data_IF_885009605415
#
_entry.id   IF_885009605415
#
_cell.length_a   1.000
_cell.length_b   1.000
_cell.length_c   1.000
_cell.angle_alpha   90.00
_cell.angle_beta   90.00
_cell.angle_gamma   90.00
#
_symmetry.space_group_name_H-M   'P 1'
#
loop_
_entity.id
_entity.type
_entity.pdbx_description
1 polymer ?
#
# COMPACT_ATOMS: atom_id res chain seq x y z
N UNK A 1 -3.84 19.78 -18.74
CA UNK A 1 -3.72 19.03 -17.86
C UNK A 1 -5.42 18.76 -17.13
N UNK A 2 -5.93 17.63 -17.58
CA UNK A 2 -7.02 16.89 -17.15
C UNK A 2 -7.47 17.00 -15.52
N UNK A 3 -7.40 17.84 -14.98
CA UNK A 3 -8.11 17.59 -13.65
C UNK A 3 -8.95 16.28 -13.54
N UNK A 4 -8.51 15.25 -12.75
CA UNK A 4 -9.52 14.14 -12.50
C UNK A 4 -11.16 15.32 -11.77
N UNK A 5 -11.74 15.04 -12.30
CA UNK A 5 -13.08 15.09 -11.44
C UNK A 5 -13.28 13.88 -10.82
N UNK A 6 -13.25 13.75 -9.49
CA UNK A 6 -14.20 13.21 -8.72
C UNK A 6 -15.35 13.63 -9.22
N UNK A 7 -16.01 12.76 -9.48
CA UNK A 7 -17.68 13.25 -9.44
C UNK A 7 -18.31 13.27 -8.36
N UNK A 8 -18.53 14.61 -7.58
CA UNK A 8 -18.52 14.69 -6.89
C UNK A 8 -20.68 14.94 -6.73
N UNK A 9 -21.09 13.69 -6.18
CA UNK A 9 -22.55 14.12 -6.07
C UNK A 9 -22.88 15.56 -6.27
N UNK A 10 -23.96 15.68 -6.76
CA UNK A 10 -24.61 16.60 -7.26
C UNK A 10 -25.61 16.54 -5.76
N UNK A 11 -26.53 18.23 -5.83
CA UNK A 11 -27.67 18.30 -4.87
C UNK A 11 -28.63 17.69 -5.09
N UNK A 12 -29.00 17.58 -6.36
CA UNK A 12 -30.18 16.78 -7.08
C UNK A 12 -29.79 15.16 -6.56
N UNK A 13 -28.85 14.72 -7.18
CA UNK A 13 -28.51 13.29 -7.28
C UNK A 13 -28.59 13.10 -5.77
N UNK A 14 -28.20 13.42 -4.87
CA UNK A 14 -28.37 13.29 -3.33
C UNK A 14 -29.48 13.95 -2.93
N UNK A 15 -30.12 14.63 -3.54
CA UNK A 15 -31.87 14.88 -2.66
C UNK A 15 -32.83 13.79 -3.39
N UNK A 16 -32.80 13.15 -4.57
CA UNK A 16 -33.32 11.59 -4.80
C UNK A 16 -33.42 10.78 -3.91
N UNK A 17 -32.18 10.57 -3.25
CA UNK A 17 -32.03 9.77 -1.97
C UNK A 17 -32.13 9.49 -0.51
N UNK A 18 -31.84 10.92 -0.10
CA UNK A 18 -31.42 11.30 1.28
C UNK A 18 -32.68 12.70 1.33
N UNK A 19 -33.24 13.18 0.59
CA UNK A 19 -34.43 14.49 0.83
C UNK A 19 -33.41 15.63 -0.03
N UNK A 20 -33.57 16.37 0.21
CA UNK A 20 -33.37 17.85 0.22
C UNK A 20 -32.27 18.73 1.29
N UNK A 21 -32.45 18.20 2.07
CA UNK A 21 -32.38 19.31 3.34
C UNK A 21 -30.97 18.18 4.30
N UNK A 22 -31.44 17.48 3.78
CA UNK A 22 -30.38 16.19 4.43
C UNK A 22 -28.83 15.81 3.15
N UNK A 23 -29.45 16.30 2.12
CA UNK A 23 -28.67 16.27 0.76
C UNK A 23 -27.38 17.81 0.84
N UNK A 24 -28.01 18.64 1.36
CA UNK A 24 -27.52 19.80 1.54
C UNK A 24 -26.90 19.97 3.16
N UNK A 25 -26.61 19.58 4.22
CA UNK A 25 -25.95 18.67 5.29
C UNK A 25 -24.98 17.65 4.32
N UNK A 26 -25.14 16.82 4.12
CA UNK A 26 -24.13 16.28 3.22
C UNK A 26 -23.20 16.76 2.71
N UNK A 27 -23.25 18.31 1.76
CA UNK A 27 -22.55 18.76 1.20
C UNK A 27 -21.67 19.61 1.11
N UNK A 28 -22.12 20.22 2.72
CA UNK A 28 -21.90 21.41 3.83
C UNK A 28 -21.07 20.69 4.87
N UNK A 29 -20.90 19.56 5.29
CA UNK A 29 -20.20 18.49 6.01
C UNK A 29 -18.48 19.06 6.27
N UNK A 30 -18.12 19.29 7.67
CA UNK A 30 -17.04 19.67 7.53
C UNK A 30 -15.63 19.05 7.99
N UNK A 31 -16.28 17.89 7.71
CA UNK A 31 -15.13 16.44 7.79
C UNK A 31 -13.73 17.11 6.79
N UNK A 32 -13.83 16.62 5.84
CA UNK A 32 -13.20 16.67 4.58
C UNK A 32 -12.56 18.09 4.57
N UNK A 33 -13.38 19.39 4.79
CA UNK A 33 -12.87 20.48 4.22
C UNK A 33 -11.67 20.97 5.94
N UNK A 34 -11.74 20.02 7.14
CA UNK A 34 -11.06 20.07 7.98
C UNK A 34 -9.73 19.21 8.19
N UNK A 35 -9.65 18.25 7.11
CA UNK A 35 -8.61 17.43 6.79
C UNK A 35 -7.77 18.35 5.50
N UNK A 36 -8.59 18.87 5.01
CA UNK A 36 -7.47 19.71 3.95
C UNK A 36 -7.19 21.16 4.71
N UNK A 37 -7.79 21.57 5.62
CA UNK A 37 -6.98 22.54 6.39
C UNK A 37 -5.81 21.83 6.93
N UNK A 38 -5.86 20.99 7.55
CA UNK A 38 -4.76 20.74 8.61
C UNK A 38 -3.90 20.01 8.07
N UNK A 39 -3.40 19.47 6.63
CA UNK A 39 -2.80 19.27 5.85
C UNK A 39 -1.31 20.21 6.00
N UNK A 40 -1.32 21.31 5.64
CA UNK A 40 -0.24 22.57 5.97
C UNK A 40 0.60 22.09 7.22
N UNK A 41 0.22 21.41 8.03
CA UNK A 41 1.00 20.91 9.50
C UNK A 41 1.41 19.87 8.82
N UNK A 42 1.09 19.42 8.48
CA UNK A 42 1.64 17.44 7.97
C UNK A 42 2.82 17.68 7.77
N UNK A 43 3.78 16.85 8.37
CA UNK A 43 5.39 16.20 7.77
C UNK A 43 5.05 15.98 6.42
N UNK A 44 6.00 16.26 5.49
CA UNK A 44 6.14 15.64 4.20
C UNK A 44 6.74 14.68 4.47
N UNK A 45 7.71 14.44 4.84
CA UNK A 45 8.42 12.80 5.12
C UNK A 45 6.92 12.04 5.30
N UNK A 46 5.62 12.26 5.42
CA UNK A 46 4.58 11.41 5.56
C UNK A 46 3.71 11.81 4.22
N UNK A 47 3.46 12.96 4.25
CA UNK A 47 2.15 13.02 3.36
C UNK A 47 2.72 13.14 1.81
N UNK A 48 4.38 13.45 1.61
CA UNK A 48 4.67 13.32 0.40
C UNK A 48 5.47 12.14 0.12
N UNK A 49 5.44 11.38 0.85
CA UNK A 49 6.08 10.15 0.27
C UNK A 49 5.43 9.57 -0.40
N UNK A 50 6.08 8.36 -1.76
CA UNK A 50 5.30 7.51 -2.51
C UNK A 50 4.66 7.01 -1.51
N UNK A 51 3.33 6.48 -2.89
CA UNK A 51 2.00 5.49 -2.56
C UNK A 51 1.81 4.97 -3.62
N UNK A 52 2.10 3.22 -3.67
CA UNK A 52 1.66 2.56 -4.64
C UNK A 52 0.19 2.03 -5.18
N UNK A 53 0.19 1.95 -6.37
CA UNK A 53 -1.11 0.82 -6.52
C UNK A 53 -0.89 -0.12 -6.20
N UNK A 54 -1.22 -1.62 -5.48
CA UNK A 54 -0.98 -2.89 -5.39
C UNK A 54 -0.59 -3.41 -6.22
N UNK A 55 -1.03 -3.37 -7.26
CA UNK A 55 -0.50 -4.21 -8.65
C UNK A 55 0.93 -3.42 -9.36
N UNK A 56 1.06 -1.97 -9.06
CA UNK A 56 2.41 -1.92 -9.29
C UNK A 56 3.54 -2.53 -8.49
N UNK A 57 3.46 -3.24 -6.87
CA UNK A 57 4.63 -3.96 -6.57
C UNK A 57 4.00 -5.15 -5.51
N UNK A 58 3.17 -5.86 -6.81
CA UNK A 58 2.80 -7.36 -6.50
C UNK A 58 3.45 -8.79 -6.08
N UNK A 59 4.45 -8.41 -7.35
CA UNK A 59 5.70 -9.04 -7.69
C UNK A 59 6.73 -9.37 -6.27
N UNK A 60 7.00 -8.02 -5.66
CA UNK A 60 7.39 -8.00 -4.61
C UNK A 60 7.17 -7.63 -2.96
N UNK A 61 5.54 -7.99 -3.54
CA UNK A 61 4.98 -7.85 -1.62
C UNK A 61 4.11 -9.76 -2.18
N UNK A 62 2.76 -9.65 -2.62
CA UNK A 62 2.28 -10.81 -2.56
C UNK A 62 2.97 -11.85 -3.61
N UNK A 63 4.00 -11.50 -4.16
CA UNK A 63 4.38 -12.54 -5.08
C UNK A 63 5.62 -12.95 -3.85
N UNK A 64 5.83 -12.54 -3.07
CA UNK A 64 6.85 -13.26 -2.08
C UNK A 64 6.53 -13.52 -0.95
N UNK A 65 5.19 -13.73 -0.97
CA UNK A 65 4.24 -13.81 0.37
C UNK A 65 4.04 -15.89 0.71
N UNK A 66 4.75 -16.18 1.70
CA UNK A 66 4.30 -17.44 2.14
C UNK A 66 2.62 -17.36 2.62
N UNK A 67 2.45 -18.61 2.30
CA UNK A 67 0.96 -18.93 2.63
C UNK A 67 0.24 -19.30 3.79
N UNK A 68 0.54 -19.40 4.59
CA UNK A 68 0.58 -18.55 5.75
C UNK A 68 0.14 -17.19 6.49
N UNK A 69 -0.96 -17.19 6.96
CA UNK A 69 -1.45 -15.95 7.52
C UNK A 69 -2.32 -15.70 9.02
N UNK A 70 -1.71 -14.34 9.58
CA UNK A 70 -2.73 -14.55 10.77
C UNK A 70 -3.49 -12.79 10.89
N UNK A 71 -4.67 -13.28 11.38
CA UNK A 71 -5.08 -11.62 11.65
C UNK A 71 -5.09 -11.47 12.74
N UNK A 72 -5.17 -10.13 12.89
CA UNK A 72 -5.24 -9.12 14.36
C UNK A 72 -5.39 -7.59 14.42
N UNK A 73 -5.40 -7.51 15.46
CA UNK A 73 -5.81 -5.31 15.45
C UNK A 73 -4.68 -5.47 16.05
N UNK A 74 -4.45 -4.30 15.14
CA UNK A 74 -2.96 -3.45 15.46
C UNK A 74 -2.86 -2.39 15.62
N UNK A 75 -1.88 -1.44 16.11
CA UNK A 75 -1.78 -0.31 15.92
C UNK A 75 -0.67 -0.02 14.80
N UNK A 76 -1.10 0.75 13.56
CA UNK A 76 -0.48 0.79 11.68
C UNK A 76 0.26 2.10 12.20
N UNK A 77 1.55 2.47 12.31
CA UNK A 77 2.60 3.54 12.14
C UNK A 77 2.18 4.38 10.57
N UNK A 78 1.49 5.26 9.89
CA UNK A 78 1.52 5.48 8.65
C UNK A 78 2.70 5.16 7.67
N UNK A 79 3.72 5.27 8.99
CA UNK A 79 4.75 4.77 8.17
C UNK A 79 4.94 3.37 7.62
N UNK A 80 4.61 2.49 7.94
CA UNK A 80 4.67 1.45 7.23
C UNK A 80 3.41 1.15 6.37
N UNK A 81 2.82 2.18 5.70
CA UNK A 81 1.91 2.16 4.46
C UNK A 81 2.59 2.73 3.37
N UNK A 82 2.24 1.40 2.53
CA UNK A 82 2.97 1.24 1.11
C UNK A 82 2.15 1.47 0.09
N UNK A 83 1.12 1.04 0.06
CA UNK A 83 0.19 0.38 -1.46
C UNK A 83 -1.26 0.62 -0.75
N UNK A 84 -2.31 1.11 -1.89
CA UNK A 84 -3.59 0.70 -1.83
C UNK A 84 -3.76 -0.20 -3.03
N UNK A 85 -4.95 -0.75 -2.44
CA UNK A 85 -5.87 -1.73 -3.33
C UNK A 85 -6.09 -1.16 -4.44
N UNK A 86 -6.88 0.07 -4.89
CA UNK A 86 -7.13 1.05 -6.47
C UNK A 86 -7.13 2.64 -5.91
N UNK A 87 -6.78 3.49 -6.60
CA UNK A 87 -6.68 4.16 -7.17
C UNK A 87 -7.63 4.89 -7.73
N UNK A 88 -8.50 4.48 -8.03
CA UNK A 88 -9.64 5.21 -9.46
C UNK A 88 -10.42 6.93 -8.72
N UNK A 89 -9.86 7.06 -8.02
CA UNK A 89 -10.53 8.64 -7.60
C UNK A 89 -9.29 9.55 -8.12
N UNK A 90 -7.79 8.86 -8.14
CA UNK A 90 -6.38 9.94 -8.56
C UNK A 90 -5.65 8.88 -9.21
N UNK A 91 -5.82 8.68 -10.32
CA UNK A 91 -5.27 7.55 -10.42
C UNK A 91 -3.46 7.68 -11.11
N UNK A 92 -3.36 8.79 -11.49
CA UNK A 92 -1.85 9.85 -11.32
C UNK A 92 -1.24 10.20 -10.36
N UNK A 93 -2.29 9.90 -9.20
CA UNK A 93 -1.52 10.40 -7.74
C UNK A 93 -0.34 9.84 -7.35
N UNK A 94 0.87 10.11 -7.00
CA UNK A 94 1.72 9.53 -6.46
C UNK A 94 2.14 9.57 -4.78
N UNK A 95 1.29 10.58 -4.28
CA UNK A 95 2.12 10.92 -2.68
C UNK A 95 0.49 10.73 -2.09
N UNK A 96 0.37 11.15 -0.79
CA UNK A 96 -1.36 11.15 0.21
C UNK A 96 -1.45 12.33 0.14
N UNK A 97 -0.94 13.65 -0.39
CA UNK A 97 -1.27 15.09 -0.27
C UNK A 97 -1.63 15.06 -1.55
N UNK A 98 -1.57 14.37 -2.50
CA UNK A 98 -1.91 14.23 -4.42
C UNK A 98 -3.54 13.31 -4.30
N UNK A 99 -3.16 12.46 -3.40
CA UNK A 99 -4.80 11.55 -3.54
C UNK A 99 -5.78 12.34 -2.64
N UNK A 100 -5.51 12.78 -1.55
CA UNK A 100 -6.44 13.69 -0.90
C UNK A 100 -6.96 14.60 -1.44
N UNK A 101 -6.98 15.25 -2.97
CA UNK A 101 -7.29 16.15 -3.84
C UNK A 101 -8.50 15.63 -4.66
N UNK A 102 -8.20 13.93 -4.93
CA UNK A 102 -9.22 12.84 -5.57
C UNK A 102 -10.63 12.73 -4.68
N UNK A 103 -10.68 13.39 -3.31
CA UNK A 103 -11.64 12.41 -2.32
C UNK A 103 -12.58 13.97 -2.04
N UNK A 104 -13.68 13.40 -2.63
CA UNK A 104 -14.98 14.01 -2.13
C UNK A 104 -15.09 14.47 -0.74
N UNK A 105 -15.42 13.34 0.24
CA UNK A 105 -15.64 13.48 1.51
C UNK A 105 -17.32 14.26 1.90
N UNK A 106 -18.04 13.90 1.28
CA UNK A 106 -19.38 13.84 0.81
C UNK A 106 -20.31 13.53 2.30
N UNK A 107 -20.78 13.94 3.10
CA UNK A 107 -21.19 13.77 4.18
C UNK A 107 -20.49 13.39 5.03
N UNK A 108 -19.22 13.90 5.12
CA UNK A 108 -17.93 13.11 6.29
C UNK A 108 -18.20 15.07 6.99
N UNK A 109 -18.54 14.30 8.35
CA UNK A 109 -19.01 15.34 9.99
C UNK A 109 -17.61 15.10 10.50
N UNK A 110 -17.98 15.92 11.56
CA UNK A 110 -16.27 15.85 12.86
C UNK A 110 -16.10 14.23 13.13
N UNK A 111 -17.42 13.32 13.29
CA UNK A 111 -17.67 12.10 13.50
C UNK A 111 -16.92 11.52 12.87
N UNK A 112 -16.08 11.81 11.51
CA UNK A 112 -15.23 11.46 10.69
C UNK A 112 -13.84 11.52 11.41
N UNK A 113 -13.58 12.42 11.61
CA UNK A 113 -12.06 12.90 12.35
C UNK A 113 -12.16 11.82 13.41
N UNK A 114 -12.89 11.85 14.38
CA UNK A 114 -13.47 11.67 16.02
C UNK A 114 -12.76 10.02 15.46
N UNK A 115 -13.51 9.22 14.04
CA UNK A 115 -13.21 7.76 13.96
C UNK A 115 -11.42 7.62 13.49
N UNK A 116 -10.68 8.59 13.11
CA UNK A 116 -9.66 8.43 12.40
C UNK A 116 -8.82 8.68 13.73
N UNK A 117 -9.46 9.08 14.59
CA UNK A 117 -8.03 9.56 16.20
C UNK A 117 -8.87 8.39 16.77
N UNK A 118 -9.79 7.77 17.03
CA UNK A 118 -10.10 6.44 17.94
C UNK A 118 -9.71 5.35 17.73
N UNK A 119 -9.85 4.21 18.99
CA UNK A 119 -9.87 2.87 18.17
C UNK A 119 -10.31 2.57 17.36
N UNK A 120 -10.20 1.84 15.63
CA UNK A 120 -11.21 1.57 15.16
C UNK A 120 -11.82 0.03 15.44
N UNK A 121 -10.87 -0.74 15.52
CA UNK A 121 -11.16 -2.48 15.49
C UNK A 121 -12.60 -2.71 14.66
N UNK A 122 -13.80 -3.09 15.02
CA UNK A 122 -14.21 -3.65 14.26
C UNK A 122 -15.33 -2.85 13.70
N UNK A 123 -15.26 -1.49 14.18
CA UNK A 123 -16.36 -0.35 14.12
C UNK A 123 -16.49 0.55 12.85
N UNK A 124 -17.49 0.19 12.12
CA UNK A 124 -17.68 1.53 10.79
C UNK A 124 -17.50 2.93 10.68
N UNK A 125 -17.09 3.42 9.43
CA UNK A 125 -17.27 4.74 9.65
C UNK A 125 -17.77 5.23 9.20
N UNK A 126 -18.53 6.46 9.76
CA UNK A 126 -19.81 6.71 10.31
C UNK A 126 -20.09 8.00 9.31
N UNK A 127 -20.44 7.26 8.27
CA UNK A 127 -20.74 8.17 7.34
C UNK A 127 -21.91 6.72 6.57
N UNK A 128 -23.04 7.57 5.71
CA UNK A 128 -23.91 6.59 5.08
C UNK A 128 -22.95 5.94 4.01
N UNK A 129 -23.49 4.42 3.68
CA UNK A 129 -22.91 3.68 2.35
C UNK A 129 -21.40 3.06 3.12
N UNK A 130 -21.05 3.59 3.90
CA UNK A 130 -19.55 3.35 4.47
C UNK A 130 -19.51 1.37 4.58
N UNK A 131 -18.95 0.71 3.84
CA UNK A 131 -19.36 -1.00 4.36
C UNK A 131 -17.96 -1.15 5.01
N UNK A 132 -18.00 -1.79 6.00
CA UNK A 132 -17.03 -2.83 6.68
C UNK A 132 -16.52 -2.01 7.67
N UNK A 133 -15.43 -2.38 8.55
CA UNK A 133 -14.59 -1.76 9.32
C UNK A 133 -12.46 -1.80 8.26
N UNK A 134 -11.79 -0.62 8.47
CA UNK A 134 -10.83 -0.61 8.09
C UNK A 134 -10.24 -1.79 8.04
N UNK A 135 -9.22 -2.42 6.74
CA UNK A 135 -8.95 -3.61 6.86
C UNK A 135 -7.44 -3.17 6.12
N UNK A 136 -6.24 -3.97 6.52
CA UNK A 136 -4.65 -4.13 5.79
C UNK A 136 -4.52 -5.48 5.45
N UNK A 137 -3.86 -5.59 4.51
CA UNK A 137 -2.94 -6.51 4.62
C UNK A 137 -1.21 -6.19 4.67
N UNK A 138 -0.71 -7.03 5.59
CA UNK A 138 0.53 -7.08 6.03
C UNK A 138 1.45 -7.85 4.59
N UNK A 139 2.62 -7.65 4.32
CA UNK A 139 3.71 -8.22 4.15
C UNK A 139 5.14 -8.23 4.49
N UNK A 140 5.66 -9.00 5.67
CA UNK A 140 6.31 -8.78 6.24
C UNK A 140 5.98 -7.58 7.10
N UNK A 141 6.55 -6.45 6.74
CA UNK A 141 6.57 -5.41 7.81
C UNK A 141 5.77 -4.21 6.94
N UNK A 142 5.35 -4.48 5.72
CA UNK A 142 5.24 -3.20 4.78
C UNK A 142 3.49 -3.69 4.49
N UNK A 143 2.68 -2.16 4.74
CA UNK A 143 1.53 -2.70 4.33
C UNK A 143 0.36 -2.09 3.15
N UNK A 144 -0.12 -2.49 2.99
CA UNK A 144 -1.09 -1.83 2.00
C UNK A 144 -3.18 -2.20 2.54
N UNK A 145 -3.08 -0.96 2.15
CA UNK A 145 -5.03 -0.38 2.33
C UNK A 145 -5.48 -1.93 1.55
N UNK A 146 -6.74 -2.51 2.19
CA UNK A 146 -7.28 -3.59 1.24
C UNK A 146 -9.04 -2.82 0.91
N UNK A 147 -9.73 -1.72 1.79
CA UNK A 147 -10.88 -1.77 1.73
C UNK A 147 -10.48 -0.25 2.18
N UNK A 148 -11.71 0.89 2.12
CA UNK A 148 -11.90 2.34 2.83
C UNK A 148 -10.46 2.96 2.36
N UNK A 149 -9.98 2.86 1.00
CA UNK A 149 -9.18 3.79 0.83
C UNK A 149 -9.21 5.22 0.98
N UNK A 150 -10.59 6.06 0.45
CA UNK A 150 -10.86 6.68 0.69
C UNK A 150 -10.73 7.72 2.07
N UNK A 151 -11.45 6.83 3.05
CA UNK A 151 -11.07 7.04 4.48
C UNK A 151 -9.65 6.96 4.79
N UNK A 152 -8.90 5.87 4.39
CA UNK A 152 -7.16 6.08 4.47
C UNK A 152 -6.66 7.14 4.50
N UNK A 153 -6.50 7.53 3.11
CA UNK A 153 -6.12 8.90 2.53
C UNK A 153 -6.01 9.71 3.75
N UNK A 154 -7.62 10.00 3.60
CA UNK A 154 -7.76 11.31 4.74
C UNK A 154 -7.32 11.33 6.07
N UNK A 155 -7.07 10.25 6.83
CA UNK A 155 -6.84 9.53 8.13
C UNK A 155 -5.36 9.83 8.08
N UNK A 156 -4.38 9.61 7.10
CA UNK A 156 -3.31 9.69 7.09
C UNK A 156 -2.99 11.04 6.86
N UNK A 157 -3.42 12.12 6.45
CA UNK A 157 -3.34 13.14 6.04
C UNK A 157 -3.54 14.23 7.14
N UNK A 158 -5.17 13.60 7.97
CA UNK A 158 -5.19 14.30 9.19
C UNK A 158 -4.55 14.01 10.64
N UNK A 159 -4.19 12.60 10.65
CA UNK A 159 -3.38 12.24 11.59
C UNK A 159 -1.65 12.79 11.67
N UNK A 160 -0.67 12.82 10.37
CA UNK A 160 0.08 13.04 10.53
C UNK A 160 0.42 14.71 10.70
N UNK A 161 -1.19 15.25 10.47
CA UNK A 161 -0.78 16.91 10.55
C UNK A 161 -1.35 17.28 12.52
N UNK A 162 -1.87 16.26 13.14
CA UNK A 162 -1.90 16.26 14.55
C UNK A 162 -0.71 15.46 15.29
N UNK A 163 0.04 14.92 14.76
CA UNK A 163 0.56 13.60 15.80
C UNK A 163 2.06 13.62 15.30
N UNK A 164 2.40 14.38 14.27
CA UNK A 164 3.27 14.41 12.70
C UNK A 164 4.13 12.81 13.16
N UNK A 165 5.56 12.89 12.92
CA UNK A 165 5.91 11.43 12.69
C UNK A 165 5.73 9.56 13.27
N UNK A 166 4.80 10.38 14.57
CA UNK A 166 4.85 9.29 15.67
C UNK A 166 3.28 8.90 15.07
N UNK A 167 2.34 9.55 14.20
CA UNK A 167 0.93 8.68 13.88
C UNK A 167 0.88 7.76 13.62
N UNK A 168 -0.28 7.24 14.16
CA UNK A 168 -0.47 5.43 13.54
C UNK A 168 -2.32 5.38 14.09
N UNK A 169 -2.43 4.74 12.85
CA UNK A 169 -3.93 4.67 13.22
C UNK A 169 -4.02 3.56 14.05
N UNK A 170 -5.24 3.04 15.22
CA UNK A 170 -5.07 2.16 16.59
C UNK A 170 -6.18 1.01 16.12
N UNK A 171 -5.98 -0.21 16.56
CA UNK A 171 -6.39 -1.06 16.51
C UNK A 171 -7.06 -1.45 15.00
N UNK A 172 -6.49 -1.20 13.62
CA UNK A 172 -6.92 -1.69 12.19
C UNK A 172 -6.69 -3.28 12.43
N UNK A 173 -7.36 -3.51 12.05
CA UNK A 173 -7.82 -5.18 11.18
C UNK A 173 -6.57 -5.75 10.18
N UNK A 174 -5.57 -6.23 10.51
CA UNK A 174 -5.01 -6.61 9.70
C UNK A 174 -4.53 -7.81 9.58
N UNK A 175 -3.98 -8.29 8.32
CA UNK A 175 -3.95 -10.29 7.65
C UNK A 175 -2.45 -9.96 7.34
N UNK A 176 -1.86 -10.62 8.52
CA UNK A 176 -0.48 -10.24 8.24
C UNK A 176 0.02 -12.00 7.71
N UNK A 177 0.89 -11.72 6.57
CA UNK A 177 1.98 -12.84 5.85
C UNK A 177 3.24 -12.65 6.34
N UNK A 178 4.20 -13.59 6.25
CA UNK A 178 5.41 -13.25 6.23
C UNK A 178 5.91 -13.36 5.01
N UNK A 179 7.16 -13.25 4.04
CA UNK A 179 7.37 -13.19 2.98
C UNK A 179 9.09 -13.62 2.71
N UNK A 180 9.35 -13.82 1.87
CA UNK A 180 10.58 -14.75 1.10
C UNK A 180 11.68 -13.92 1.73
N UNK A 181 12.50 -14.30 2.51
CA UNK A 181 13.50 -13.30 2.96
C UNK A 181 14.71 -13.46 2.69
N UNK A 182 14.44 -14.71 2.10
CA UNK A 182 15.58 -14.68 0.68
C UNK A 182 16.01 -14.14 -0.12
N UNK A 183 14.72 -13.84 -0.53
CA UNK A 183 14.59 -13.31 -1.97
C UNK A 183 14.64 -11.20 -1.50
N UNK A 184 14.43 -11.23 0.28
CA UNK A 184 14.57 -9.83 0.31
C UNK A 184 16.22 -9.41 0.82
N UNK A 185 16.62 -10.12 1.25
CA UNK A 185 18.25 -10.34 1.65
C UNK A 185 18.69 -10.04 0.23
N UNK A 186 18.19 -10.68 -1.18
CA UNK A 186 19.17 -10.60 -2.38
C UNK A 186 18.96 -9.28 -2.92
N UNK A 187 17.24 -8.92 -2.99
CA UNK A 187 16.71 -7.71 -3.34
C UNK A 187 17.44 -6.09 -2.31
N UNK A 188 17.66 -6.66 -1.69
CA UNK A 188 18.39 -5.39 -0.45
C UNK A 188 19.74 -5.24 -0.59
N UNK A 189 20.80 -6.63 -0.77
CA UNK A 189 22.03 -6.44 -1.37
C UNK A 189 22.28 -5.76 -2.66
N UNK A 190 21.57 -6.36 -3.70
CA UNK A 190 21.47 -5.76 -5.36
C UNK A 190 21.37 -4.13 -4.86
N UNK A 191 20.04 -3.64 -3.90
CA UNK A 191 19.87 -2.14 -3.69
C UNK A 191 21.04 -1.93 -2.76
N UNK A 192 21.65 -1.96 -2.22
CA UNK A 192 22.67 -1.08 -1.67
C UNK A 192 23.74 -1.11 -2.57
N UNK A 193 24.34 -2.12 -2.93
CA UNK A 193 25.43 -1.77 -4.24
C UNK A 193 25.12 -1.23 -5.58
N UNK A 194 24.06 -0.14 -5.24
CA UNK A 194 23.49 0.56 -6.34
C UNK A 194 23.07 -0.03 -7.37
N UNK A 195 22.22 -1.43 -7.64
CA UNK A 195 21.89 -1.90 -8.55
C UNK A 195 20.26 -1.76 -8.93
N UNK A 196 19.62 -1.32 -10.09
CA UNK A 196 18.44 -1.51 -10.00
C UNK A 196 17.83 -2.09 -10.02
N UNK A 197 16.81 -3.24 -9.30
CA UNK A 197 16.09 -4.46 -8.89
C UNK A 197 14.47 -3.94 -9.70
N UNK A 198 14.14 -5.07 -10.26
CA UNK A 198 12.54 -5.55 -10.65
C UNK A 198 12.05 -6.62 -10.53
N UNK A 199 11.04 -7.26 -10.06
CA UNK A 199 10.42 -8.07 -9.84
C UNK A 199 9.41 -8.43 -10.69
N UNK A 200 9.32 -9.70 -11.03
CA UNK A 200 8.27 -10.09 -11.79
C UNK A 200 7.54 -11.26 -11.54
N UNK A 201 6.13 -11.91 -11.62
CA UNK A 201 5.35 -13.30 -11.73
C UNK A 201 4.31 -13.53 -12.72
N UNK A 202 4.30 -14.80 -13.40
CA UNK A 202 3.79 -14.56 -14.10
C UNK A 202 2.03 -15.39 -13.70
N UNK A 203 1.25 -14.77 -14.16
CA UNK A 203 -0.20 -15.11 -13.41
C UNK A 203 -0.46 -16.76 -13.52
N UNK A 204 -0.68 -16.93 -12.26
CA UNK A 204 -1.11 -18.48 -11.80
C UNK A 204 0.33 -19.43 -11.29
N UNK A 205 1.24 -18.50 -11.68
CA UNK A 205 3.08 -19.02 -11.64
C UNK A 205 3.04 -18.86 -9.67
N UNK A 206 3.68 -19.71 -9.14
CA UNK A 206 4.31 -19.87 -7.16
C UNK A 206 5.41 -19.02 -7.33
N UNK A 207 6.18 -19.44 -8.84
CA UNK A 207 7.76 -18.18 -8.82
C UNK A 207 7.56 -16.78 -9.54
N UNK A 208 8.33 -16.17 -8.38
CA UNK A 208 8.60 -14.75 -8.38
C UNK A 208 9.84 -14.74 -9.14
N UNK A 209 10.57 -14.34 -10.13
CA UNK A 209 11.83 -13.81 -11.01
C UNK A 209 12.24 -12.25 -10.40
N UNK A 210 13.79 -12.26 -10.09
CA UNK A 210 14.25 -10.98 -9.39
C UNK A 210 15.12 -11.02 -11.09
N UNK A 211 15.26 -9.87 -10.76
CA UNK A 211 16.62 -9.27 -11.91
C UNK A 211 17.37 -7.74 -11.42
N UNK A 212 18.48 -7.98 -11.54
CA UNK A 212 19.25 -6.84 -11.06
C UNK A 212 20.51 -6.19 -11.82
N UNK A 213 19.72 -4.69 -12.47
CA UNK A 213 20.78 -4.30 -13.03
C UNK A 213 22.31 -3.63 -12.81
N UNK A 214 23.41 -3.82 -12.70
CA UNK A 214 24.22 -3.52 -12.40
C UNK A 214 25.53 -2.92 -13.33
N UNK A 215 26.36 -2.52 -13.46
CA UNK A 215 27.34 -1.44 -14.63
C UNK A 215 27.17 -2.69 -15.83
N UNK A 216 26.38 -2.52 -16.42
CA UNK A 216 25.72 -2.81 -17.95
C UNK A 216 25.72 -4.53 -17.61
N UNK A 217 25.62 -5.07 -16.21
CA UNK A 217 25.71 -6.87 -16.00
C UNK A 217 23.89 -6.71 -15.66
N UNK A 218 23.84 -7.71 -16.30
CA UNK A 218 22.27 -8.27 -15.65
C UNK A 218 21.78 -9.66 -14.78
N UNK A 219 21.98 -9.69 -13.70
CA UNK A 219 21.77 -10.91 -12.74
C UNK A 219 20.36 -11.58 -12.48
N UNK A 220 19.76 -12.36 -12.40
CA UNK A 220 18.69 -13.34 -12.10
C UNK A 220 18.34 -14.47 -11.18
N UNK A 221 17.42 -13.96 -10.48
CA UNK A 221 17.15 -14.90 -9.42
C UNK A 221 15.69 -15.44 -9.66
N UNK A 222 15.48 -16.55 -9.21
CA UNK A 222 14.40 -17.21 -9.26
C UNK A 222 13.47 -17.59 -7.21
N UNK A 223 13.01 -17.02 -7.17
CA UNK A 223 12.09 -17.30 -5.68
C UNK A 223 11.12 -17.86 -5.71
N UNK A 224 10.74 -18.55 -4.87
CA UNK A 224 9.67 -19.58 -4.75
C UNK A 224 9.43 -20.33 -3.37
N UNK A 225 8.70 -20.03 -2.65
CA UNK A 225 8.55 -20.22 -1.10
C UNK A 225 9.58 -19.54 -0.29
N UNK A 226 10.11 -20.07 0.21
CA UNK A 226 11.75 -20.01 0.74
C UNK A 226 12.77 -19.75 0.71
N UNK A 227 13.04 -20.16 -1.30
CA UNK A 227 14.28 -20.43 -1.58
C UNK A 227 14.32 -19.23 -2.54
N UNK A 228 15.74 -18.42 -2.77
CA UNK A 228 16.24 -18.03 -3.44
C UNK A 228 17.22 -18.36 -4.61
N UNK A 229 17.18 -18.82 -5.59
CA UNK A 229 18.32 -19.59 -6.17
C UNK A 229 18.64 -18.23 -7.41
N UNK A 230 19.97 -18.46 -7.60
CA UNK A 230 20.54 -17.66 -8.59
C UNK A 230 19.81 -18.33 -10.03
N UNK A 231 19.85 -17.80 -11.07
CA UNK A 231 19.74 -18.45 -12.60
C UNK A 231 21.30 -18.30 -13.21
N UNK A 232 21.88 -19.18 -13.45
CA UNK A 232 23.06 -19.30 -14.12
C UNK A 232 22.77 -18.48 -15.41
N UNK A 233 22.87 -17.54 -16.08
CA UNK A 233 23.22 -17.46 -17.31
C UNK A 233 24.24 -17.99 -17.78
N UNK A 234 24.57 -17.91 -18.94
CA UNK A 234 25.42 -18.58 -19.69
C UNK A 234 26.34 -17.27 -20.12
N UNK A 235 27.75 -17.43 -18.94
CA UNK A 235 28.62 -16.74 -19.09
C UNK A 235 29.40 -16.60 -20.52
N UNK A 236 29.42 -15.15 -20.90
CA UNK A 236 30.20 -15.43 -22.14
C UNK A 236 29.53 -14.70 -23.15
N UNK A 237 30.03 -14.17 -24.25
CA UNK A 237 29.56 -13.52 -25.80
C UNK A 237 28.52 -14.50 -26.52
N UNK A 238 29.00 -16.01 -26.43
CA UNK A 238 28.06 -17.22 -26.72
C UNK A 238 26.53 -16.99 -25.92
N UNK A 239 26.96 -16.50 -24.80
CA UNK A 239 25.44 -16.39 -23.71
C UNK A 239 24.73 -15.51 -24.22
N UNK A 240 25.54 -14.03 -24.91
CA UNK A 240 24.55 -12.91 -25.36
C UNK A 240 23.84 -13.22 -26.59
N UNK A 241 24.92 -14.16 -27.61
CA UNK A 241 24.36 -14.78 -28.97
C UNK A 241 23.56 -15.73 -29.29
N UNK A 242 23.64 -16.68 -27.75
CA UNK A 242 22.40 -17.51 -27.58
C UNK A 242 20.91 -16.84 -26.93
N UNK A 243 21.11 -15.86 -26.31
CA UNK A 243 19.92 -15.52 -26.06
C UNK A 243 19.22 -14.28 -26.68
N UNK A 244 19.97 -13.96 -27.86
CA UNK A 244 19.50 -13.35 -29.47
C UNK A 244 19.24 -14.46 -30.43
N UNK A 245 19.42 -15.92 -30.41
CA UNK A 245 19.10 -16.77 -31.16
C UNK A 245 18.04 -17.70 -31.05
N UNK A 246 18.38 -18.06 -29.43
CA UNK A 246 17.21 -19.43 -28.90
C UNK A 246 15.93 -18.57 -28.20
N UNK A 247 15.92 -17.11 -28.09
CA UNK A 247 14.91 -17.03 -27.25
C UNK A 247 14.82 -17.06 -25.75
N UNK A 248 14.36 -16.05 -24.66
CA UNK A 248 14.46 -16.16 -23.01
C UNK A 248 14.15 -17.23 -22.45
N UNK A 249 14.74 -17.80 -21.72
CA UNK A 249 14.02 -18.85 -20.75
C UNK A 249 13.39 -18.13 -20.33
N UNK A 250 11.95 -18.98 -20.51
CA UNK A 250 10.98 -18.50 -19.68
C UNK A 250 10.22 -17.38 -20.59
N UNK A 251 10.15 -17.30 -21.50
CA UNK A 251 9.31 -16.11 -22.80
C UNK A 251 9.50 -14.65 -21.82
N UNK A 252 10.58 -13.99 -21.21
CA UNK A 252 10.44 -12.70 -20.99
C UNK A 252 9.56 -11.73 -21.01
N UNK A 253 9.44 -12.06 -22.59
CA UNK A 253 8.22 -10.55 -23.32
C UNK A 253 6.90 -10.79 -22.44
N UNK A 254 6.58 -12.17 -22.11
CA UNK A 254 4.97 -12.50 -21.15
C UNK A 254 5.13 -11.87 -19.83
N UNK A 255 6.25 -11.48 -19.01
CA UNK A 255 6.51 -10.92 -17.56
C UNK A 255 6.43 -9.59 -17.80
N UNK A 256 5.85 -9.00 -16.85
CA UNK A 256 5.49 -7.65 -16.33
C UNK A 256 6.79 -7.17 -15.29
N UNK A 257 7.33 -7.07 -15.50
CA UNK A 257 8.40 -6.54 -14.50
C UNK A 257 7.92 -4.70 -13.77
N UNK A 258 8.24 -5.17 -12.64
CA UNK A 258 8.00 -4.25 -11.47
C UNK A 258 9.21 -3.17 -11.01
N UNK A 259 9.53 -2.32 -10.96
CA UNK A 259 10.66 -1.60 -9.99
C UNK A 259 10.47 -1.84 -8.71
N UNK A 260 11.52 -2.17 -8.13
CA UNK A 260 11.57 -2.55 -6.56
C UNK A 260 12.30 -1.28 -6.01
N UNK A 261 11.70 -0.69 -5.25
CA UNK A 261 12.50 0.61 -4.73
C UNK A 261 13.52 -0.16 -2.90
N UNK A 262 14.31 0.32 -2.79
CA UNK A 262 15.14 0.19 -1.32
C UNK A 262 14.28 0.34 0.21
N UNK A 263 13.65 1.45 -0.07
CA UNK A 263 12.12 1.67 1.30
C UNK A 263 11.26 0.48 1.21
N UNK A 264 10.73 0.21 0.13
CA UNK A 264 9.67 -0.92 -0.11
C UNK A 264 10.46 -2.32 0.71
N UNK A 265 11.57 -2.24 0.16
CA UNK A 265 12.14 -3.72 0.61
C UNK A 265 12.79 -3.59 2.30
N UNK A 266 13.37 -2.23 2.73
CA UNK A 266 13.70 -2.37 3.94
C UNK A 266 12.19 -2.51 4.54
N UNK A 267 11.12 -1.55 4.42
CA UNK A 267 9.85 -1.91 5.26
C UNK A 267 9.20 -3.43 5.40
N UNK A 268 9.55 -4.40 3.80
CA UNK A 268 9.32 -5.69 4.34
C UNK A 268 9.66 -6.17 5.83
N UNK A 269 11.06 -5.90 5.03
CA UNK A 269 12.11 -6.30 6.21
C UNK A 269 12.39 -6.16 7.47
N UNK A 270 11.67 -4.50 7.98
CA UNK A 270 10.98 -4.14 9.40
C UNK A 270 9.72 -4.67 9.97
N UNK A 271 9.88 -5.74 10.42
CA UNK A 271 8.79 -6.58 11.26
C UNK A 271 9.14 -6.19 12.81
N UNK A 272 9.72 -4.98 13.09
CA UNK A 272 9.88 -4.73 14.57
C UNK A 272 8.81 -4.34 15.17
N UNK A 273 8.12 -3.82 14.98
CA UNK A 273 6.43 -3.21 15.29
C UNK A 273 5.58 -3.97 15.05
N UNK A 274 5.69 -4.94 13.71
CA UNK A 274 4.68 -5.87 14.56
C UNK A 274 5.16 -7.17 15.53
N UNK A 275 6.31 -7.65 15.56
CA UNK A 275 6.65 -8.32 16.97
C UNK A 275 6.66 -7.69 18.28
N UNK A 276 6.83 -6.33 18.46
CA UNK A 276 6.21 -5.87 19.84
C UNK A 276 4.64 -5.89 20.00
N UNK A 277 4.03 -5.41 19.02
CA UNK A 277 2.31 -5.60 19.31
C UNK A 277 1.95 -6.60 19.47
N UNK A 278 2.91 -8.07 19.04
CA UNK A 278 2.47 -9.77 19.19
C UNK A 278 2.62 -9.89 20.94
N UNK A 279 3.60 -9.15 20.96
CA UNK A 279 4.42 -9.35 22.67
C UNK A 279 3.15 -8.40 23.40
N UNK A 280 2.83 -7.40 22.85
CA UNK A 280 1.58 -7.09 23.77
C UNK A 280 0.76 -7.31 23.93
N UNK A 281 -0.35 -7.03 25.34
CA UNK A 281 -1.51 -8.08 25.68
C UNK A 281 -2.37 -7.98 24.24
N UNK A 282 -2.99 -8.85 23.84
CA UNK A 282 -4.09 -8.84 22.48
C UNK A 282 -5.23 -8.30 22.85
N UNK A 283 -5.82 -7.04 22.23
CA UNK A 283 -6.66 -6.49 21.91
C UNK A 283 -7.88 -7.56 22.45
N UNK A 284 -8.44 -8.23 23.56
CA UNK A 284 -9.44 -9.21 23.75
C UNK A 284 -10.35 -9.09 23.36
N UNK A 285 -10.91 -7.42 23.49
CA UNK A 285 -12.50 -6.94 22.83
C UNK A 285 -12.71 -7.00 21.69
N UNK A 286 -13.41 -7.34 20.88
CA UNK A 286 -13.53 -6.27 20.12
C UNK A 286 -14.32 -4.96 20.48
N UNK A 287 -13.67 -3.72 20.20
CA UNK A 287 -14.44 -2.52 20.48
C UNK A 287 -15.33 -2.73 20.49
N UNK A 288 -16.40 -2.17 21.83
CA UNK A 288 -18.10 -1.82 21.83
C UNK A 288 -18.27 -0.79 20.86
#
# INVERSE_FOLDING_TARGET
MKVPVSDRPTLAELAVIYGEQRAREMLDAPGLPAVRAALSAAPAVIVDRSVAHQREIFAATAGLALPHYRTAYLDVPLTKIFALGHKNFADEAKTWRSLLNGIHGVGWSLDALAYFESEIGASPFPVPSAAYPLRMQAFGGALVCTNGIHRLVAAVCWLAAKHGEAAALRKVEVRYQPVNRAALKTMHTALDAGARVDAARGDGQPTVYLRAHLHGRIQYWAAEGRLTVPIRAPSGWLGSLRRRIRGPVANEATLVWQPVSLDLVEAMADTGWLRDQHHAPRYTEKPA
#
